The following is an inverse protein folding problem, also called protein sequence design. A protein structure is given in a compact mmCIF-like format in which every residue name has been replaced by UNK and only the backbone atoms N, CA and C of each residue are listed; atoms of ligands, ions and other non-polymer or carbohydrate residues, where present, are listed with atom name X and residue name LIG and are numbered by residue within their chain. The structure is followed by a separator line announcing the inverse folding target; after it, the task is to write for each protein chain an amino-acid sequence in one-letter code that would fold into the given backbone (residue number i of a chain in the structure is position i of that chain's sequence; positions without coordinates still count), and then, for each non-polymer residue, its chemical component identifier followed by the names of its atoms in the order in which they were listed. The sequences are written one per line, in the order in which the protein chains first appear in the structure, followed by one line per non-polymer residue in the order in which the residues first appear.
data_IF_404955754186
#
_entry.id   IF_404955754186
#
_cell.length_a   1.000
_cell.length_b   1.000
_cell.length_c   1.000
_cell.angle_alpha   90.00
_cell.angle_beta   90.00
_cell.angle_gamma   90.00
#
_symmetry.space_group_name_H-M   'P 1'
#
loop_
_entity.id
_entity.type
_entity.pdbx_description
1 polymer ?
#
# COMPACT_ATOMS: atom_id res chain seq x y z
N UNK A 1 65.98 3.43 -31.21
CA UNK A 1 65.95 2.58 -29.94
C UNK A 1 66.73 3.16 -29.05
N UNK A 2 66.35 3.64 -27.87
CA UNK A 2 65.14 3.08 -26.95
C UNK A 2 64.58 4.39 -26.52
N UNK A 3 63.60 4.92 -27.10
CA UNK A 3 62.01 5.55 -26.53
C UNK A 3 61.11 5.14 -25.83
N UNK A 4 61.18 3.85 -25.43
CA UNK A 4 60.52 2.61 -24.80
C UNK A 4 60.40 2.49 -23.60
N UNK A 5 60.91 3.19 -22.79
CA UNK A 5 61.15 2.53 -21.27
C UNK A 5 60.20 4.61 -20.31
N UNK A 6 59.80 5.10 -21.25
CA UNK A 6 59.27 6.28 -20.58
C UNK A 6 57.78 5.92 -21.13
N UNK A 7 57.04 5.38 -21.53
CA UNK A 7 55.17 5.17 -21.37
C UNK A 7 54.79 4.28 -20.26
N UNK A 8 55.56 3.38 -19.62
CA UNK A 8 55.17 2.54 -18.81
C UNK A 8 55.24 2.76 -17.21
N UNK A 9 55.05 3.70 -16.91
CA UNK A 9 55.58 4.07 -15.62
C UNK A 9 54.41 5.23 -15.31
N UNK A 10 53.27 6.18 -15.94
CA UNK A 10 52.20 6.77 -15.99
C UNK A 10 50.80 5.65 -16.48
N UNK A 11 50.83 4.62 -16.68
CA UNK A 11 49.43 3.86 -17.00
C UNK A 11 49.18 3.14 -15.11
N UNK A 12 50.17 2.90 -14.23
CA UNK A 12 49.74 2.13 -13.22
C UNK A 12 49.26 3.57 -11.80
N UNK A 13 48.96 4.21 -12.04
CA UNK A 13 48.68 5.27 -10.79
C UNK A 13 47.24 6.08 -11.28
N UNK A 14 46.30 5.73 -12.10
CA UNK A 14 45.18 6.36 -12.04
C UNK A 14 43.92 5.32 -12.44
N UNK A 15 43.90 4.17 -12.30
CA UNK A 15 42.77 2.94 -11.94
C UNK A 15 42.89 2.74 -10.52
N UNK A 16 41.91 2.98 -9.71
CA UNK A 16 42.25 2.59 -8.15
C UNK A 16 41.70 3.39 -7.23
N UNK A 17 40.62 4.45 -7.43
CA UNK A 17 39.78 5.23 -6.68
C UNK A 17 38.83 6.15 -6.99
N UNK A 18 37.60 4.91 -7.56
CA UNK A 18 36.54 5.51 -8.54
C UNK A 18 35.34 4.64 -8.83
N UNK A 19 35.65 3.46 -8.22
CA UNK A 19 34.46 2.30 -8.41
C UNK A 19 34.05 1.48 -6.99
N UNK A 20 34.27 2.16 -5.84
CA UNK A 20 33.84 1.65 -4.98
C UNK A 20 32.59 2.70 -3.93
N UNK A 21 32.92 3.82 -4.47
CA UNK A 21 32.09 4.71 -4.02
C UNK A 21 30.78 4.94 -4.69
N UNK A 22 30.41 4.83 -6.05
CA UNK A 22 29.24 5.10 -6.59
C UNK A 22 27.95 3.87 -7.00
N UNK A 23 28.81 2.72 -6.24
CA UNK A 23 27.35 1.15 -6.44
C UNK A 23 26.94 1.53 -4.91
N UNK A 24 27.00 2.42 -3.96
CA UNK A 24 26.09 2.60 -2.68
C UNK A 24 25.33 3.21 -2.66
N UNK A 25 24.81 4.22 -4.28
CA UNK A 25 23.71 4.96 -4.10
C UNK A 25 22.41 3.93 -5.15
N UNK A 26 22.40 3.62 -5.35
CA UNK A 26 21.51 2.81 -6.27
C UNK A 26 20.33 1.94 -5.76
N UNK A 27 21.38 1.55 -3.98
CA UNK A 27 20.51 0.09 -3.23
C UNK A 27 20.39 0.75 -2.16
N UNK A 28 19.98 2.59 -1.80
CA UNK A 28 19.22 2.99 -0.65
C UNK A 28 17.62 2.92 -1.11
N UNK A 29 17.05 1.59 -1.33
CA UNK A 29 15.37 1.18 -1.05
C UNK A 29 14.96 1.97 -0.05
N UNK A 30 14.95 3.49 0.15
CA UNK A 30 14.07 4.19 1.42
C UNK A 30 14.38 3.60 2.16
N UNK A 31 15.27 2.92 3.42
CA UNK A 31 14.50 2.25 4.51
C UNK A 31 14.14 2.86 5.47
N UNK A 32 12.29 3.40 5.03
CA UNK A 32 11.78 3.97 5.92
C UNK A 32 11.73 3.51 7.43
N UNK A 33 12.50 3.76 8.21
CA UNK A 33 12.42 3.73 9.42
C UNK A 33 11.32 3.83 10.00
N UNK A 34 10.10 2.88 10.12
CA UNK A 34 8.89 2.97 10.84
C UNK A 34 9.25 3.07 12.58
N UNK A 35 8.31 4.37 13.20
CA UNK A 35 8.09 4.18 14.84
C UNK A 35 7.32 3.15 15.16
N UNK A 36 8.10 2.73 15.86
CA UNK A 36 7.44 1.24 17.16
C UNK A 36 6.79 1.96 18.11
N UNK A 37 5.63 1.48 18.85
CA UNK A 37 4.61 1.74 19.82
C UNK A 37 3.76 2.56 19.92
N UNK A 38 3.67 2.97 20.95
CA UNK A 38 2.15 3.45 21.29
C UNK A 38 2.05 4.51 19.73
N UNK A 39 0.42 5.07 19.30
CA UNK A 39 0.35 5.94 18.96
C UNK A 39 -0.31 7.61 19.59
N UNK A 40 0.24 8.71 19.62
CA UNK A 40 0.31 9.85 20.02
C UNK A 40 -1.14 10.37 19.35
N UNK A 41 -1.28 11.25 20.47
CA UNK A 41 -2.51 11.94 19.79
C UNK A 41 -2.42 12.95 18.11
N UNK A 42 -1.19 13.48 17.52
CA UNK A 42 -1.06 14.08 17.03
C UNK A 42 -0.81 13.15 15.96
N UNK A 43 -0.38 11.77 15.94
CA UNK A 43 -0.16 10.89 14.90
C UNK A 43 -1.16 10.24 14.29
N UNK A 44 -2.37 10.08 15.59
CA UNK A 44 -3.45 9.92 15.32
C UNK A 44 -4.14 11.02 14.28
N UNK A 45 -4.58 11.85 14.71
CA UNK A 45 -5.13 13.61 13.88
C UNK A 45 -4.56 13.64 12.42
N UNK A 46 -2.83 13.46 12.07
CA UNK A 46 -2.35 12.95 10.79
C UNK A 46 -2.65 12.17 9.93
N UNK A 47 -3.30 10.92 11.02
CA UNK A 47 -3.46 9.43 9.74
C UNK A 47 -5.23 9.80 9.61
N UNK A 48 -6.00 10.67 10.43
CA UNK A 48 -7.39 10.75 10.34
C UNK A 48 -7.57 11.74 8.71
N UNK A 49 -6.86 13.05 9.04
CA UNK A 49 -6.59 14.26 7.91
C UNK A 49 -6.06 13.14 6.66
N UNK A 50 -4.64 12.42 6.78
CA UNK A 50 -4.44 12.20 5.36
C UNK A 50 -5.86 10.88 4.68
N UNK A 51 -6.81 10.20 5.72
CA UNK A 51 -8.15 9.74 5.20
C UNK A 51 -8.95 10.60 4.68
N UNK A 52 -8.75 11.90 4.95
CA UNK A 52 -10.13 12.45 4.79
C UNK A 52 -9.24 13.12 3.11
N UNK A 53 -8.06 13.48 3.01
CA UNK A 53 -7.54 13.96 1.52
C UNK A 53 -7.59 12.64 0.76
N UNK A 54 -7.69 11.46 1.16
CA UNK A 54 -7.98 10.01 0.73
C UNK A 54 -9.28 9.67 -0.20
N UNK A 55 -9.83 10.54 1.03
CA UNK A 55 -11.49 10.29 0.50
C UNK A 55 -12.05 11.34 -0.67
N UNK A 56 -11.38 12.65 -0.20
CA UNK A 56 -11.24 13.50 -1.40
C UNK A 56 -10.93 13.90 -2.84
N UNK A 57 -9.83 13.15 -2.64
CA UNK A 57 -9.53 12.79 -3.93
C UNK A 57 -10.11 11.26 -4.59
N UNK A 58 -10.39 10.37 -4.02
CA UNK A 58 -11.19 9.50 -4.35
C UNK A 58 -12.51 9.82 -5.38
N UNK A 59 -13.22 11.01 -4.08
CA UNK A 59 -14.51 11.38 -4.64
C UNK A 59 -14.19 12.22 -6.13
N UNK A 60 -12.75 13.19 -6.52
CA UNK A 60 -13.08 13.55 -7.18
C UNK A 60 -12.56 13.15 -8.32
N UNK A 61 -11.71 11.95 -8.43
CA UNK A 61 -11.47 11.03 -9.26
C UNK A 61 -13.01 10.87 -9.93
N UNK A 62 -13.74 10.85 -8.92
CA UNK A 62 -15.14 9.65 -9.17
C UNK A 62 -15.97 10.19 -10.19
N UNK A 63 -15.36 11.72 -9.74
CA UNK A 63 -16.49 13.36 -10.23
C UNK A 63 -16.07 13.63 -11.82
N UNK A 64 -14.57 13.32 -12.13
CA UNK A 64 -13.95 13.31 -13.37
C UNK A 64 -14.35 11.99 -14.34
N UNK A 65 -14.48 11.00 -13.91
CA UNK A 65 -15.01 10.00 -14.68
C UNK A 65 -16.55 9.95 -15.11
N UNK A 66 -17.53 10.44 -14.34
CA UNK A 66 -18.71 10.70 -14.31
C UNK A 66 -18.82 12.13 -15.21
N UNK A 67 -17.46 12.91 -15.69
CA UNK A 67 -17.70 13.58 -16.64
C UNK A 67 -17.39 13.18 -18.42
N UNK A 68 -17.33 11.61 -18.62
CA UNK A 68 -17.00 10.95 -19.59
C UNK A 68 -15.72 10.97 -20.04
N UNK A 69 -14.53 10.69 -19.06
CA UNK A 69 -13.35 10.31 -19.93
C UNK A 69 -13.40 8.99 -19.77
N UNK A 70 -13.37 8.50 -20.63
CA UNK A 70 -13.08 6.92 -20.45
C UNK A 70 -11.60 6.63 -20.41
N UNK A 71 -11.13 6.86 -18.73
CA UNK A 71 -9.69 6.30 -18.56
C UNK A 71 -10.06 4.96 -17.51
N UNK A 72 -9.21 3.82 -17.90
CA UNK A 72 -9.04 2.58 -17.45
C UNK A 72 -8.95 2.72 -16.17
N UNK A 73 -9.05 2.06 -15.29
CA UNK A 73 -8.49 1.90 -14.00
C UNK A 73 -9.62 2.10 -12.65
N UNK A 74 -10.41 1.44 -12.45
CA UNK A 74 -11.40 1.33 -11.29
C UNK A 74 -11.31 0.59 -10.35
N UNK A 75 -10.00 0.20 -10.14
CA UNK A 75 -9.76 -0.95 -8.87
C UNK A 75 -8.17 -0.90 -8.79
N UNK A 76 -7.52 0.14 -8.58
CA UNK A 76 -6.05 0.54 -7.49
C UNK A 76 -6.64 -0.41 -6.51
N UNK A 77 -5.56 -1.64 -6.62
CA UNK A 77 -5.52 -2.54 -5.09
C UNK A 77 -5.51 -1.26 -4.12
N UNK A 78 -6.12 -2.09 -2.86
CA UNK A 78 -6.12 -1.92 -1.58
C UNK A 78 -4.57 -1.45 -0.82
N UNK A 79 -4.04 -1.97 -1.34
CA UNK A 79 -2.29 -2.13 -1.23
C UNK A 79 -1.98 -0.60 -1.32
N UNK A 80 -2.30 -0.06 -2.82
CA UNK A 80 -2.03 1.42 -3.57
C UNK A 80 -2.73 2.44 -3.24
N UNK A 81 -3.79 1.99 -2.42
CA UNK A 81 -4.36 3.01 -1.31
C UNK A 81 -3.57 3.31 0.12
N UNK A 82 -3.36 2.60 1.11
CA UNK A 82 -2.40 2.63 1.68
C UNK A 82 -1.23 3.43 1.84
N UNK A 83 -0.77 2.67 0.48
CA UNK A 83 0.69 3.81 0.22
C UNK A 83 0.68 4.67 0.54
N UNK A 84 -0.60 5.48 -0.46
CA UNK A 84 -0.32 6.95 -0.17
C UNK A 84 -0.85 7.56 0.96
N UNK A 85 -1.53 7.14 1.39
CA UNK A 85 -1.95 7.16 3.59
C UNK A 85 -0.71 7.50 4.10
N UNK A 86 0.26 6.57 3.76
CA UNK A 86 1.75 5.97 4.15
C UNK A 86 2.37 7.29 4.06
N UNK A 87 2.74 7.47 2.84
CA UNK A 87 3.25 8.66 1.96
C UNK A 87 2.83 9.86 2.49
N UNK A 88 1.52 10.21 3.02
CA UNK A 88 1.18 11.21 3.52
C UNK A 88 1.21 11.56 5.02
N UNK A 89 1.22 10.34 5.74
CA UNK A 89 1.31 10.47 7.04
C UNK A 89 3.25 10.68 7.11
N UNK A 90 4.08 9.87 6.43
CA UNK A 90 5.53 10.23 6.14
C UNK A 90 5.58 12.01 6.34
N UNK A 91 5.12 12.64 5.43
CA UNK A 91 5.26 14.15 5.50
C UNK A 91 4.56 14.81 5.89
N UNK A 92 3.99 14.52 7.38
CA UNK A 92 3.55 14.79 8.26
C UNK A 92 4.27 14.89 9.40
N UNK A 93 6.05 13.92 9.46
CA UNK A 93 6.69 13.73 10.75
C UNK A 93 5.91 12.07 11.14
N UNK A 94 4.89 11.67 10.63
CA UNK A 94 3.96 10.70 11.28
C UNK A 94 4.80 9.18 10.36
N UNK A 95 5.93 8.87 11.15
CA UNK A 95 7.19 7.68 10.05
C UNK A 95 6.33 6.34 10.51
N UNK A 96 4.71 6.04 10.15
CA UNK A 96 4.38 4.96 10.11
C UNK A 96 4.09 4.07 8.93
N UNK A 97 4.55 2.62 9.25
CA UNK A 97 4.30 1.71 7.86
C UNK A 97 2.57 1.89 7.61
N UNK A 98 2.79 1.28 6.23
CA UNK A 98 1.39 1.09 5.52
C UNK A 98 0.35 0.53 6.67
N UNK A 99 0.91 -0.60 6.58
CA UNK A 99 0.30 -1.69 7.66
C UNK A 99 -0.44 -0.94 8.92
N UNK A 100 0.22 -0.34 9.82
CA UNK A 100 0.57 0.47 11.09
C UNK A 100 -0.80 1.11 10.83
N UNK A 101 -0.63 2.00 9.40
CA UNK A 101 -1.78 3.05 9.17
C UNK A 101 -3.35 2.12 9.61
N UNK A 102 -3.03 1.18 8.55
CA UNK A 102 -4.14 0.49 8.18
C UNK A 102 -4.86 -0.16 9.79
N UNK A 103 -4.22 -0.70 10.36
CA UNK A 103 -4.75 -1.56 11.46
C UNK A 103 -5.02 -0.08 12.48
N UNK A 104 -4.27 0.43 12.98
CA UNK A 104 -4.98 2.07 13.52
C UNK A 104 -6.37 2.29 12.84
N UNK A 105 -6.04 2.56 11.75
CA UNK A 105 -7.38 3.23 11.76
C UNK A 105 -8.49 2.22 11.56
N UNK A 106 -8.55 1.10 11.27
CA UNK A 106 -9.75 -0.40 11.61
C UNK A 106 -10.47 -0.03 12.78
N UNK A 107 -8.82 -0.30 13.99
CA UNK A 107 -9.34 -0.02 15.24
C UNK A 107 -9.92 1.26 15.87
N UNK A 108 -9.68 2.66 15.01
CA UNK A 108 -10.13 3.76 15.53
C UNK A 108 -11.60 3.78 15.11
N UNK A 109 -12.02 3.15 13.65
CA UNK A 109 -13.50 3.37 13.38
C UNK A 109 -14.18 1.95 14.31
N UNK A 110 -13.57 0.90 14.54
CA UNK A 110 -14.28 0.37 15.59
C UNK A 110 -14.51 0.90 16.57
N UNK A 111 -14.20 1.45 17.39
CA UNK A 111 -14.09 2.31 18.52
C UNK A 111 -14.63 3.43 18.25
N UNK A 112 -14.84 3.86 17.36
CA UNK A 112 -16.03 5.31 16.82
C UNK A 112 -17.47 5.16 17.17
N UNK A 113 -17.19 3.58 16.06
CA UNK A 113 -18.87 2.87 16.19
C UNK A 113 -19.59 2.43 16.98
N UNK A 114 -18.70 2.32 17.90
CA UNK A 114 -19.42 2.00 19.80
C UNK A 114 -20.14 2.78 20.41
N UNK A 115 -18.95 3.69 20.38
CA UNK A 115 -19.21 4.91 21.04
C UNK A 115 -20.01 5.54 20.88
N UNK A 116 -20.03 5.92 19.41
CA UNK A 116 -21.50 6.49 18.37
C UNK A 116 -22.60 5.73 18.40
N UNK A 117 -22.66 4.45 18.77
CA UNK A 117 -23.82 3.80 18.99
C UNK A 117 -24.58 3.74 20.57
N UNK A 118 -23.57 3.29 21.46
CA UNK A 118 -23.96 3.70 22.56
C UNK A 118 -24.69 5.18 23.01
N UNK A 119 -23.63 6.60 22.30
CA UNK A 119 -24.21 7.92 22.30
C UNK A 119 -25.76 7.98 21.78
N UNK A 120 -25.92 7.56 20.68
CA UNK A 120 -26.93 7.54 20.18
C UNK A 120 -28.59 6.48 21.17
N UNK A 121 -28.13 5.30 21.53
CA UNK A 121 -29.02 4.39 22.24
C UNK A 121 -29.35 5.56 23.58
N UNK A 122 -28.55 6.25 24.19
CA UNK A 122 -28.89 7.35 25.49
C UNK A 122 -29.44 8.20 24.99
N UNK A 123 -29.51 9.17 23.29
CA UNK A 123 -30.51 9.77 23.29
C UNK A 123 -32.11 9.55 23.20
N UNK A 124 -31.75 8.27 22.92
CA UNK A 124 -33.37 7.56 22.54
C UNK A 124 -34.25 7.49 23.82
N UNK A 125 -33.32 7.07 24.96
CA UNK A 125 -33.53 6.38 26.08
C UNK A 125 -33.42 7.74 27.34
N UNK A 126 -33.51 8.99 27.01
CA UNK A 126 -33.73 9.90 27.99
C UNK A 126 -32.40 10.42 28.65
N UNK A 127 -31.51 9.78 28.90
CA UNK A 127 -30.95 9.81 30.09
C UNK A 127 -29.39 10.65 29.34
N UNK A 128 -29.28 11.89 29.63
CA UNK A 128 -28.28 12.82 29.03
C UNK A 128 -27.09 12.95 30.15
N UNK A 129 -26.79 12.16 31.76
CA UNK A 129 -26.22 11.85 32.70
C UNK A 129 -25.17 11.25 32.36
N UNK A 130 -25.48 10.18 31.45
CA UNK A 130 -24.61 8.41 31.11
C UNK A 130 -23.75 8.71 29.94
N UNK A 131 -23.62 9.57 29.45
CA UNK A 131 -23.01 10.05 28.31
C UNK A 131 -21.65 9.33 28.20
N UNK A 132 -20.37 8.97 27.13
CA UNK A 132 -19.41 8.40 27.19
C UNK A 132 -18.51 9.37 27.80
N UNK A 133 -18.65 10.24 27.46
CA UNK A 133 -17.26 11.33 27.30
C UNK A 133 -17.53 11.71 29.94
N UNK A 134 -18.65 11.53 30.03
CA UNK A 134 -18.95 11.82 31.88
C UNK A 134 -18.75 10.40 32.21
N UNK A 135 -18.69 9.32 31.58
CA UNK A 135 -17.96 7.68 32.06
C UNK A 135 -16.42 7.81 32.52
N UNK A 136 -16.57 7.20 33.71
CA UNK A 136 -14.74 7.07 33.31
C UNK A 136 -14.62 5.86 33.36
N UNK A 137 -12.92 5.08 33.25
CA UNK A 137 -12.28 4.82 32.48
C UNK A 137 -13.10 3.26 32.99
N UNK A 138 -13.05 3.01 34.71
CA UNK A 138 -13.93 1.85 35.27
C UNK A 138 -15.20 1.42 34.32
N UNK A 139 -16.44 2.41 33.87
CA UNK A 139 -17.91 2.04 33.69
C UNK A 139 -17.63 2.31 32.54
N UNK A 140 -16.25 2.84 31.34
CA UNK A 140 -16.32 2.48 30.11
C UNK A 140 -15.88 1.05 29.70
N UNK A 141 -15.48 0.64 30.94
CA UNK A 141 -14.87 -0.82 30.54
C UNK A 141 -16.50 -2.33 31.30
N UNK A 142 -17.05 -1.98 32.13
CA UNK A 142 -18.50 -2.66 32.45
C UNK A 142 -19.32 -2.09 31.34
N UNK A 143 -19.50 -0.93 30.48
CA UNK A 143 -20.57 -1.08 29.44
C UNK A 143 -19.70 -1.47 27.97
N UNK A 144 -19.10 -2.38 28.19
CA UNK A 144 -18.13 -2.58 26.61
C UNK A 144 -17.64 -1.73 26.02
N UNK A 145 -17.43 -0.36 26.28
CA UNK A 145 -16.78 0.92 25.67
C UNK A 145 -15.07 0.79 25.38
N UNK A 146 -14.73 1.52 24.62
CA UNK A 146 -13.66 1.63 24.38
C UNK A 146 -13.30 2.47 25.18
N UNK A 147 -12.05 2.55 25.94
CA UNK A 147 -11.08 2.83 27.04
C UNK A 147 -11.14 4.93 27.01
N UNK A 148 -10.05 4.97 25.42
CA UNK A 148 -9.07 5.45 25.12
C UNK A 148 -9.69 6.13 24.06
N UNK A 149 -10.64 5.95 23.76
CA UNK A 149 -11.45 7.19 22.33
C UNK A 149 -11.29 8.51 23.34
N UNK A 150 -10.75 9.69 22.49
CA UNK A 150 -10.71 11.01 22.60
C UNK A 150 -11.82 11.99 22.23
N UNK A 151 -12.37 12.61 22.91
CA UNK A 151 -12.98 14.02 22.27
C UNK A 151 -12.95 14.39 20.88
N UNK A 152 -11.55 14.73 20.60
CA UNK A 152 -11.01 15.30 19.01
C UNK A 152 -10.72 14.44 18.73
N UNK A 153 -10.40 13.31 18.44
CA UNK A 153 -10.94 12.61 18.00
C UNK A 153 -11.74 11.47 17.26
N UNK A 154 -12.60 11.75 18.60
CA UNK A 154 -13.99 11.12 17.94
C UNK A 154 -14.83 12.37 16.91
N UNK A 155 -14.30 13.50 17.13
CA UNK A 155 -15.18 14.06 16.35
C UNK A 155 -14.49 14.38 15.40
N UNK A 156 -13.33 14.23 14.72
CA UNK A 156 -12.66 14.51 13.80
C UNK A 156 -13.13 13.11 12.83
N UNK A 157 -13.34 12.05 13.54
CA UNK A 157 -13.55 11.23 12.49
C UNK A 157 -15.27 11.13 12.24
N UNK A 158 -16.22 11.81 13.21
CA UNK A 158 -17.60 11.96 12.98
C UNK A 158 -17.16 12.61 11.75
N UNK A 159 -16.46 14.27 11.74
CA UNK A 159 -16.65 14.90 9.92
C UNK A 159 -16.41 13.78 9.27
N UNK A 160 -15.19 12.81 8.96
CA UNK A 160 -14.70 12.13 7.48
C UNK A 160 -16.18 10.89 7.36
N UNK A 161 -17.10 10.55 8.61
CA UNK A 161 -18.05 9.62 8.23
C UNK A 161 -19.19 10.48 7.71
N UNK A 162 -19.42 11.22 8.21
CA UNK A 162 -20.66 12.39 7.65
C UNK A 162 -20.56 12.86 6.41
N UNK A 163 -19.47 13.14 5.85
CA UNK A 163 -18.52 14.19 4.62
C UNK A 163 -18.74 12.66 3.41
N UNK A 164 -18.68 11.15 4.15
CA UNK A 164 -18.26 10.19 3.22
C UNK A 164 -20.00 10.04 3.00
N UNK A 165 -20.86 9.94 4.11
CA UNK A 165 -22.28 9.55 4.20
C UNK A 165 -23.20 10.49 2.92
N UNK A 166 -22.89 11.39 2.87
CA UNK A 166 -23.03 13.12 2.05
C UNK A 166 -22.74 12.45 0.60
N UNK A 167 -21.62 12.00 0.70
CA UNK A 167 -21.11 11.91 -1.21
C UNK A 167 -21.94 10.50 -1.39
N UNK A 168 -22.22 9.63 -0.65
CA UNK A 168 -22.79 8.38 -1.41
C UNK A 168 -24.05 8.97 -1.50
N UNK A 169 -24.80 9.61 -0.71
CA UNK A 169 -26.48 10.43 -0.90
C UNK A 169 -26.25 11.18 -1.88
N UNK A 170 -25.33 12.10 -2.23
CA UNK A 170 -25.08 12.65 -3.32
C UNK A 170 -25.12 11.46 -4.89
N UNK A 171 -24.49 10.44 -4.58
CA UNK A 171 -24.33 9.88 -5.85
C UNK A 171 -25.91 8.84 -5.89
N UNK A 172 -26.83 8.80 -4.85
CA UNK A 172 -27.61 7.55 -4.60
C UNK A 172 -29.16 8.52 -4.51
N UNK A 173 -29.92 8.70 -5.35
CA UNK A 173 -31.42 8.98 -5.22
C UNK A 173 -31.85 7.58 -5.15
N UNK A 174 -32.09 6.81 -3.86
CA UNK A 174 -32.91 5.83 -4.02
C UNK A 174 -32.06 4.97 -3.09
N UNK A 175 -32.44 4.18 -2.09
CA UNK A 175 -32.72 2.45 -1.56
C UNK A 175 -31.33 1.64 -0.94
N UNK A 176 -30.59 2.19 0.16
CA UNK A 176 -30.88 1.01 1.02
C UNK A 176 -30.79 1.72 2.08
N UNK A 177 -31.84 1.57 3.22
CA UNK A 177 -31.72 1.79 4.79
C UNK A 177 -33.11 0.45 5.30
N UNK A 178 -32.48 -0.49 4.94
CA UNK A 178 -33.47 -1.54 6.11
C UNK A 178 -32.14 -2.65 6.18
N UNK A 179 -31.31 -3.11 7.76
CA UNK A 179 -32.59 -2.94 8.93
C UNK A 179 -32.00 -2.51 10.04
N UNK A 180 -33.09 -1.11 10.64
CA UNK A 180 -33.01 -1.33 12.15
C UNK A 180 -34.27 -2.72 12.31
N UNK A 181 -33.96 -3.72 13.28
CA UNK A 181 -35.04 -4.64 13.65
C UNK A 181 -35.81 -4.27 15.15
N UNK A 182 -36.54 -3.62 15.04
CA UNK A 182 -37.13 -3.47 16.38
C UNK A 182 -37.53 -5.08 17.27
N UNK A 183 -37.00 -5.14 18.46
CA UNK A 183 -36.91 -6.63 19.05
C UNK A 183 -38.62 -6.26 19.36
N UNK A 184 -39.56 -6.93 19.18
CA UNK A 184 -40.85 -6.98 20.02
C UNK A 184 -41.28 -7.70 21.27
N UNK A 185 -41.20 -7.47 22.17
CA UNK A 185 -41.38 -7.37 23.61
C UNK A 185 -42.86 -8.78 23.25
N UNK A 186 -43.04 -9.71 23.90
CA UNK A 186 -43.64 -10.86 24.09
C UNK A 186 -43.40 -11.64 25.25
N UNK A 187 -44.65 -10.90 25.90
CA UNK A 187 -44.98 -11.61 27.68
C UNK A 187 -45.69 -12.49 27.50
N UNK A 188 -45.23 -13.84 27.54
CA UNK A 188 -46.38 -15.14 28.10
C UNK A 188 -45.93 -15.72 29.42
N UNK A 189 -46.57 -16.23 29.82
CA UNK A 189 -46.50 -16.92 31.46
C UNK A 189 -46.69 -18.39 31.13
N UNK A 190 -46.26 -18.95 31.99
CA UNK A 190 -46.17 -20.54 32.40
C UNK A 190 -45.49 -21.56 31.96
N UNK A 191 -45.36 -22.54 33.21
CA UNK A 191 -44.75 -23.71 33.09
C UNK A 191 -43.09 -23.66 34.00
N UNK A 192 -43.78 -24.18 34.63
CA UNK A 192 -42.63 -24.77 36.32
C UNK A 192 -42.28 -26.29 35.87
N UNK A 193 -40.82 -26.40 36.16
CA UNK A 193 -40.60 -27.01 36.87
C UNK A 193 -39.10 -27.59 37.28
N UNK A 194 -38.93 -27.87 38.57
CA UNK A 194 -37.56 -28.73 38.91
C UNK A 194 -36.33 -27.62 39.42
N UNK A 195 -36.72 -27.09 40.46
CA UNK A 195 -35.49 -27.08 41.85
C UNK A 195 -33.98 -27.96 41.58
N UNK A 196 -33.13 -27.36 41.62
CA UNK A 196 -32.03 -27.49 42.35
C UNK A 196 -30.76 -26.66 43.07
N UNK A 197 -31.26 -26.96 44.04
CA UNK A 197 -30.26 -26.06 45.16
C UNK A 197 -28.94 -26.61 45.06
N UNK A 198 -27.74 -25.81 45.26
CA UNK A 198 -26.69 -25.89 45.74
C UNK A 198 -26.14 -24.80 46.29
N UNK A 199 -25.95 -24.10 47.80
CA UNK A 199 -25.47 -23.83 48.56
C UNK A 199 -23.83 -23.08 48.26
N UNK A 200 -23.50 -21.57 48.63
CA UNK A 200 -22.96 -20.59 48.89
C UNK A 200 -22.05 -21.10 49.74
N UNK A 201 -20.28 -21.27 50.13
CA UNK A 201 -20.15 -20.46 51.40
C UNK A 201 -18.37 -19.47 50.19
N UNK A 202 -18.55 -18.42 50.50
CA UNK A 202 -18.20 -17.53 51.80
C UNK A 202 -16.68 -16.69 51.60
N UNK A 203 -16.85 -15.48 51.75
CA UNK A 203 -15.37 -14.95 52.00
C UNK A 203 -14.06 -15.17 52.09
N UNK A 204 -13.29 -14.17 51.46
CA UNK A 204 -11.59 -14.22 51.79
C UNK A 204 -10.80 -13.48 50.71
N UNK A 205 -10.85 -12.12 51.71
CA UNK A 205 -9.10 -11.06 50.95
C UNK A 205 -8.13 -11.84 51.19
N UNK A 206 -7.13 -11.79 49.91
CA UNK A 206 -5.82 -11.84 49.96
C UNK A 206 -5.19 -11.53 49.00
N UNK A 207 -4.32 -10.43 48.94
CA UNK A 207 -3.30 -9.47 48.35
C UNK A 207 -2.44 -10.43 47.69
N UNK A 208 -1.60 -9.21 46.60
CA UNK A 208 -1.46 -9.58 45.12
C UNK A 208 -0.08 -10.47 44.80
N UNK A 209 -0.52 -11.16 43.98
CA UNK A 209 0.57 -12.24 43.89
C UNK A 209 1.72 -11.40 42.85
N UNK A 210 2.82 -11.92 42.34
CA UNK A 210 3.88 -11.37 41.47
C UNK A 210 3.59 -12.35 39.70
N UNK A 211 4.56 -11.47 38.69
CA UNK A 211 3.98 -12.15 37.46
C UNK A 211 4.67 -13.25 37.19
N UNK A 212 4.07 -14.39 36.97
CA UNK A 212 4.42 -15.44 36.60
C UNK A 212 5.58 -15.18 35.01
N UNK A 213 6.79 -16.23 34.99
CA UNK A 213 7.96 -16.13 34.04
C UNK A 213 7.53 -17.43 33.50
N UNK A 214 7.35 -16.72 32.22
CA UNK A 214 7.04 -17.64 30.61
C UNK A 214 7.84 -18.64 30.59
N UNK A 215 8.24 -19.69 30.28
CA UNK A 215 8.87 -20.74 30.07
C UNK A 215 9.58 -20.51 28.15
N UNK A 216 10.93 -20.81 28.44
CA UNK A 216 11.72 -19.98 27.28
C UNK A 216 10.88 -20.98 25.68
N UNK A 217 11.02 -20.66 24.45
CA UNK A 217 10.82 -21.34 23.57
C UNK A 217 12.05 -22.49 23.15
N UNK A 218 11.75 -23.23 22.33
CA UNK A 218 13.12 -23.97 21.61
C UNK A 218 13.57 -23.34 20.67
N UNK A 219 14.78 -23.22 19.91
CA UNK A 219 15.44 -22.56 18.92
C UNK A 219 15.17 -23.13 17.24
N UNK A 220 14.71 -22.23 16.80
CA UNK A 220 14.33 -22.57 15.36
C UNK A 220 16.14 -23.42 14.47
N UNK A 221 15.78 -23.93 13.43
CA UNK A 221 17.27 -23.86 13.03
C UNK A 221 17.27 -23.08 12.11
N UNK A 222 18.38 -23.00 11.78
CA UNK A 222 19.07 -21.61 10.55
C UNK A 222 18.70 -22.30 9.06
N UNK A 223 18.34 -21.19 8.28
CA UNK A 223 18.01 -21.62 6.28
C UNK A 223 18.97 -22.01 5.98
N UNK A 224 19.60 -23.30 5.36
CA UNK A 224 20.21 -24.16 4.30
C UNK A 224 20.53 -23.25 3.09
N UNK A 225 22.05 -22.12 3.13
CA UNK A 225 22.22 -21.58 2.03
C UNK A 225 22.11 -23.17 0.88
N UNK A 226 21.38 -22.72 -0.32
CA UNK A 226 21.51 -23.65 -2.12
C UNK A 226 22.38 -22.81 -2.48
N UNK A 227 23.64 -23.18 -2.99
CA UNK A 227 24.31 -22.95 -3.71
C UNK A 227 24.22 -22.87 -5.31
N UNK A 228 23.78 -21.64 -6.05
CA UNK A 228 23.55 -21.97 -7.37
C UNK A 228 24.57 -22.48 -8.28
N UNK A 229 24.37 -23.83 -9.25
CA UNK A 229 25.27 -24.37 -10.12
C UNK A 229 25.14 -23.76 -11.32
N UNK A 230 26.22 -23.57 -11.61
CA UNK A 230 26.41 -22.61 -12.90
C UNK A 230 26.67 -23.69 -14.21
N UNK A 231 26.39 -23.57 -15.37
CA UNK A 231 26.05 -24.35 -16.34
C UNK A 231 27.48 -24.30 -16.70
N UNK A 232 28.04 -26.01 -17.01
CA UNK A 232 28.89 -25.94 -18.23
C UNK A 232 28.64 -27.47 -19.33
N UNK A 233 29.21 -27.25 -20.80
CA UNK A 233 28.67 -28.10 -21.56
C UNK A 233 29.63 -29.80 -21.26
N UNK A 234 28.88 -30.82 -21.67
CA UNK A 234 30.10 -31.51 -23.00
C UNK A 234 29.51 -32.90 -22.92
N UNK A 235 29.20 -33.27 -24.54
CA UNK A 235 29.24 -34.24 -25.10
C UNK A 235 29.46 -34.99 -24.89
N UNK A 236 28.93 -36.63 -25.05
CA UNK A 236 29.20 -38.10 -25.71
C UNK A 236 27.88 -39.11 -25.43
N UNK A 237 27.01 -39.15 -26.13
CA UNK A 237 27.09 -40.58 -27.12
C UNK A 237 27.48 -42.26 -26.02
N UNK A 238 26.10 -42.85 -26.09
CA UNK A 238 26.12 -44.72 -26.46
C UNK A 238 26.61 -45.14 -24.94
N UNK A 239 25.56 -46.15 -24.55
CA UNK A 239 25.69 -47.45 -24.08
C UNK A 239 24.41 -47.91 -23.94
N UNK A 240 23.67 -49.26 -24.62
CA UNK A 240 22.86 -50.09 -24.45
C UNK A 240 22.67 -50.97 -23.57
N UNK A 241 21.74 -51.45 -23.22
CA UNK A 241 21.24 -52.47 -21.87
C UNK A 241 22.33 -53.68 -22.22
N UNK A 242 21.84 -54.30 -20.85
CA UNK A 242 21.09 -55.56 -21.08
C UNK A 242 20.41 -55.43 -19.39
N UNK A 243 19.11 -56.54 -19.83
CA UNK A 243 18.22 -57.11 -18.62
C UNK A 243 18.50 -57.59 -17.31
N UNK A 244 17.65 -57.37 -16.12
CA UNK A 244 17.18 -57.98 -15.11
C UNK A 244 15.80 -58.57 -14.55
N UNK A 245 15.49 -59.65 -15.54
CA UNK A 245 14.83 -60.82 -15.24
C UNK A 245 13.58 -60.33 -13.57
N UNK A 246 12.64 -60.67 -14.16
CA UNK A 246 11.02 -61.07 -13.29
C UNK A 246 11.18 -61.43 -12.28
N UNK A 247 10.65 -60.99 -11.31
CA UNK A 247 9.87 -61.75 -10.04
C UNK A 247 8.09 -61.73 -10.43
N UNK A 248 7.74 -62.29 -10.91
CA UNK A 248 6.50 -62.08 -11.21
C UNK A 248 5.48 -62.70 -9.65
N UNK A 249 4.45 -61.33 -9.04
CA UNK A 249 3.29 -62.24 -8.31
C UNK A 249 2.39 -61.20 -8.29
N UNK A 250 1.15 -60.41 -8.70
CA UNK A 250 0.33 -61.53 -9.12
C UNK A 250 -0.54 -60.80 -9.15
N UNK A 251 -1.72 -61.05 -9.92
CA UNK A 251 -2.80 -60.27 -9.97
C UNK A 251 -3.18 -58.98 -10.28
N UNK A 252 -3.96 -58.69 -11.08
CA UNK A 252 -4.52 -56.90 -11.40
C UNK A 252 -4.44 -56.33 -12.87
N UNK A 253 -3.77 -56.75 -14.03
CA UNK A 253 -3.57 -56.33 -14.91
C UNK A 253 -4.49 -55.47 -16.35
N UNK A 254 -5.29 -54.62 -15.47
CA UNK A 254 -6.55 -53.49 -15.88
C UNK A 254 -6.27 -52.43 -15.28
N UNK A 255 -6.67 -52.00 -14.15
CA UNK A 255 -6.78 -50.91 -13.86
C UNK A 255 -5.43 -50.17 -13.23
N UNK A 256 -4.40 -50.60 -13.48
CA UNK A 256 -2.46 -50.30 -12.82
C UNK A 256 -2.44 -49.24 -14.12
N UNK A 257 -2.71 -49.81 -14.92
CA UNK A 257 -2.53 -49.04 -16.51
C UNK A 257 -3.56 -47.70 -17.11
N UNK A 258 -4.68 -47.92 -15.99
CA UNK A 258 -5.17 -46.80 -16.27
C UNK A 258 -4.95 -45.84 -15.61
N UNK A 259 -4.37 -46.19 -14.51
CA UNK A 259 -4.32 -45.33 -13.10
C UNK A 259 -2.77 -44.64 -13.70
N UNK A 260 -2.07 -44.60 -14.38
CA UNK A 260 -0.77 -44.52 -14.37
C UNK A 260 -0.79 -43.42 -16.05
N UNK A 261 -1.79 -43.69 -16.81
CA UNK A 261 -2.23 -43.01 -18.08
C UNK A 261 -2.87 -41.77 -17.44
N UNK A 262 -3.77 -41.87 -16.24
CA UNK A 262 -4.71 -40.87 -15.34
C UNK A 262 -3.75 -39.85 -14.75
N UNK A 263 -2.33 -40.69 -13.89
CA UNK A 263 -1.42 -39.61 -13.71
C UNK A 263 -0.46 -38.58 -14.83
N UNK A 264 -0.57 -39.38 -16.13
CA UNK A 264 0.23 -38.96 -17.02
C UNK A 264 -0.42 -37.32 -17.98
N UNK A 265 -1.70 -38.15 -17.51
CA UNK A 265 -2.54 -37.07 -18.43
C UNK A 265 -2.85 -35.55 -17.49
N UNK A 266 -2.70 -36.18 -16.08
CA UNK A 266 -3.26 -34.98 -15.06
C UNK A 266 -1.47 -33.93 -14.98
N UNK A 267 -0.63 -34.86 -15.09
CA UNK A 267 0.57 -34.01 -15.15
C UNK A 267 0.89 -33.20 -16.37
N UNK A 268 0.05 -33.29 -17.40
CA UNK A 268 0.59 -32.41 -18.94
C UNK A 268 -0.94 -31.56 -18.33
N UNK A 269 -1.89 -31.83 -17.92
CA UNK A 269 -2.90 -30.89 -17.41
C UNK A 269 -2.19 -29.98 -16.86
N UNK A 270 -1.82 -30.24 -15.51
CA UNK A 270 -0.81 -28.88 -14.36
C UNK A 270 0.20 -28.61 -15.43
N UNK A 271 1.11 -29.23 -16.42
CA UNK A 271 2.39 -28.53 -17.02
C UNK A 271 1.80 -27.39 -18.11
N UNK A 272 0.49 -27.83 -18.45
CA UNK A 272 -0.26 -26.46 -19.33
C UNK A 272 -0.76 -25.58 -18.77
N UNK A 273 -1.58 -25.71 -17.41
CA UNK A 273 -1.81 -24.70 -16.98
C UNK A 273 -0.70 -23.71 -16.23
N UNK A 274 0.51 -24.63 -15.63
CA UNK A 274 1.86 -23.82 -15.44
C UNK A 274 2.48 -22.74 -16.84
N UNK A 275 2.62 -23.45 -17.86
CA UNK A 275 2.98 -22.58 -19.13
C UNK A 275 1.94 -21.46 -19.59
N UNK A 276 0.34 -21.62 -19.04
CA UNK A 276 -0.25 -20.61 -19.83
C UNK A 276 0.00 -19.33 -18.65
N UNK A 277 -0.05 -19.57 -17.25
CA UNK A 277 0.25 -18.95 -16.27
C UNK A 277 1.63 -18.49 -16.39
N UNK A 278 2.82 -18.79 -17.12
CA UNK A 278 3.62 -17.76 -17.29
C UNK A 278 3.65 -17.32 -18.18
N UNK A 279 3.02 -17.60 -19.36
CA UNK A 279 2.84 -16.91 -20.54
C UNK A 279 2.38 -15.67 -20.83
N UNK A 280 1.20 -15.43 -20.13
CA UNK A 280 0.14 -14.75 -19.40
C UNK A 280 1.12 -13.83 -18.42
N UNK A 281 2.31 -13.91 -17.56
CA UNK A 281 2.73 -13.15 -16.84
C UNK A 281 3.48 -12.70 -17.56
N UNK A 282 4.43 -13.08 -18.32
CA UNK A 282 5.03 -12.12 -19.67
C UNK A 282 4.58 -11.66 -20.24
N UNK A 283 3.41 -11.60 -21.10
CA UNK A 283 2.75 -10.89 -21.96
C UNK A 283 1.86 -9.49 -20.59
N UNK A 284 1.68 -9.55 -19.69
CA UNK A 284 1.36 -8.77 -18.96
C UNK A 284 2.94 -7.86 -18.11
N UNK A 285 3.75 -8.32 -18.24
CA UNK A 285 4.98 -7.86 -18.00
C UNK A 285 5.24 -6.74 -19.29
N UNK A 286 5.33 -7.59 -20.34
CA UNK A 286 5.80 -6.53 -21.64
C UNK A 286 5.00 -5.66 -21.67
N UNK A 287 3.67 -5.95 -21.68
CA UNK A 287 2.35 -4.52 -21.63
C UNK A 287 2.65 -3.17 -20.84
N UNK A 288 3.13 -3.64 -19.35
CA UNK A 288 3.83 -2.97 -18.56
C UNK A 288 4.84 -2.05 -19.37
N UNK A 289 6.22 -2.98 -19.53
CA UNK A 289 6.87 -2.37 -19.76
C UNK A 289 6.65 -1.11 -21.60
N UNK A 290 6.05 -1.64 -22.20
CA UNK A 290 5.29 -0.94 -23.28
C UNK A 290 4.88 0.50 -23.16
N UNK A 291 3.93 0.33 -21.63
CA UNK A 291 3.10 1.07 -21.20
C UNK A 291 4.47 2.69 -20.32
N UNK A 292 5.17 1.70 -19.79
CA UNK A 292 6.04 2.52 -19.18
C UNK A 292 7.31 3.50 -20.06
N UNK A 293 7.64 3.17 -20.95
CA UNK A 293 8.41 3.49 -22.27
C UNK A 293 7.48 4.52 -23.16
N UNK A 294 6.47 4.13 -23.62
CA UNK A 294 5.34 5.46 -23.62
C UNK A 294 5.53 6.08 -23.22
N UNK A 295 5.09 6.43 -21.87
CA UNK A 295 4.90 7.33 -21.09
C UNK A 295 6.42 8.41 -20.63
N UNK A 296 7.40 7.52 -20.91
CA UNK A 296 8.54 8.37 -20.45
C UNK A 296 8.92 9.45 -22.23
N UNK A 297 8.28 8.56 -23.22
CA UNK A 297 8.32 9.04 -24.80
C UNK A 297 7.74 10.30 -24.71
N UNK A 298 6.61 10.58 -23.93
CA UNK A 298 5.79 11.38 -24.07
C UNK A 298 6.12 12.36 -22.98
N UNK A 299 6.71 12.03 -21.61
CA UNK A 299 7.49 13.21 -20.95
C UNK A 299 9.00 13.85 -21.88
N UNK A 300 9.51 13.37 -22.40
CA UNK A 300 10.76 13.88 -23.34
C UNK A 300 9.77 14.81 -23.87
N UNK A 301 9.18 14.22 -25.13
CA UNK A 301 8.59 15.04 -26.14
C UNK A 301 8.08 16.67 -25.25
N UNK A 302 7.19 16.45 -24.15
CA UNK A 302 6.61 17.76 -23.50
C UNK A 302 7.87 18.84 -22.90
N UNK A 303 8.67 17.80 -22.35
CA UNK A 303 10.25 18.63 -21.87
C UNK A 303 10.47 19.00 -23.32
N UNK A 304 11.12 18.71 -24.21
CA UNK A 304 11.58 18.96 -25.39
C UNK A 304 10.53 20.22 -25.47
N UNK A 305 9.50 20.31 -26.31
CA UNK A 305 8.45 20.91 -26.48
C UNK A 305 8.13 22.21 -25.45
N UNK A 306 8.81 22.44 -24.20
CA UNK A 306 8.97 23.05 -23.41
C UNK A 306 9.86 24.20 -23.32
N UNK A 307 11.42 23.34 -23.97
CA UNK A 307 12.31 24.12 -23.97
C UNK A 307 12.40 24.67 -25.16
N UNK A 308 11.61 24.06 -26.25
CA UNK A 308 11.84 25.09 -27.53
C UNK A 308 10.60 26.33 -27.24
N UNK A 309 9.78 26.27 -26.58
CA UNK A 309 8.82 27.33 -26.33
C UNK A 309 9.76 28.58 -25.47
N UNK A 310 10.27 27.82 -25.14
CA UNK A 310 11.46 28.67 -24.13
C UNK A 310 12.22 29.98 -24.92
N UNK A 311 12.71 28.68 -25.89
CA UNK A 311 13.94 29.06 -27.17
C UNK A 311 13.65 30.39 -27.91
N UNK A 312 12.05 29.87 -28.53
CA UNK A 312 11.18 30.67 -29.46
C UNK A 312 11.28 32.13 -28.47
N UNK A 313 10.70 32.37 -27.43
CA UNK A 313 10.44 33.60 -26.18
C UNK A 313 11.51 34.03 -26.52
N UNK A 314 12.79 33.83 -26.15
CA UNK A 314 13.75 34.32 -26.30
C UNK A 314 14.38 34.95 -27.59
N UNK A 315 14.19 34.12 -28.33
CA UNK A 315 14.27 34.84 -29.90
C UNK A 315 13.28 36.09 -30.04
N UNK A 316 12.05 35.89 -30.09
CA UNK A 316 11.61 36.82 -30.19
C UNK A 316 11.48 38.18 -28.71
N UNK A 317 12.18 38.08 -27.76
CA UNK A 317 12.76 39.13 -26.86
C UNK A 317 13.97 39.85 -27.69
N UNK A 318 15.08 39.37 -28.17
CA UNK A 318 16.25 39.57 -28.42
C UNK A 318 16.05 40.07 -30.02
N UNK A 319 14.93 39.75 -30.89
CA UNK A 319 14.61 40.77 -31.85
C UNK A 319 14.08 42.21 -31.55
N UNK A 320 13.28 41.65 -30.43
CA UNK A 320 12.57 43.14 -30.15
C UNK A 320 13.68 44.78 -29.33
N UNK A 321 14.32 43.62 -28.79
CA UNK A 321 15.47 44.07 -28.41
C UNK A 321 16.33 45.24 -29.63
N UNK A 322 16.99 44.20 -30.70
CA UNK A 322 17.54 44.96 -31.57
C UNK A 322 16.68 45.82 -32.55
N UNK A 323 15.77 45.30 -32.50
CA UNK A 323 14.41 46.59 -33.50
C UNK A 323 14.66 47.68 -32.49
N UNK A 324 14.48 47.77 -31.28
CA UNK A 324 14.86 48.78 -30.15
C UNK A 324 15.99 49.60 -30.50
N UNK A 325 17.02 48.91 -30.18
CA UNK A 325 18.34 49.47 -30.26
C UNK A 325 19.19 50.21 -32.36
N UNK A 326 18.10 49.19 -33.32
CA UNK A 326 18.17 50.13 -34.65
C UNK A 326 17.17 51.11 -34.79
N UNK A 327 16.22 51.95 -33.87
CA UNK A 327 15.39 52.35 -33.74
C UNK A 327 15.83 53.82 -33.08
N UNK A 328 16.91 53.44 -31.94
CA UNK A 328 17.65 54.30 -30.87
C UNK A 328 18.41 54.86 -32.11
N UNK A 329 19.33 54.08 -32.64
CA UNK A 329 20.69 54.51 -33.60
C UNK A 329 20.35 55.59 -34.52
N UNK A 330 19.04 54.84 -34.69
CA UNK A 330 18.82 55.83 -36.24
C UNK A 330 17.76 56.95 -36.08
N UNK A 331 17.65 57.52 -34.82
CA UNK A 331 17.08 58.64 -34.56
C UNK A 331 17.97 59.29 -34.06
N UNK A 332 19.22 58.93 -33.24
CA UNK A 332 20.10 59.62 -32.90
C UNK A 332 21.02 60.32 -33.95
N UNK A 333 21.39 59.20 -35.24
CA UNK A 333 21.89 59.52 -36.70
C UNK A 333 21.31 60.85 -37.26
N UNK A 334 19.72 60.59 -37.00
CA UNK A 334 18.71 61.33 -37.77
C UNK A 334 19.14 62.76 -36.92
N UNK A 335 19.20 63.30 -35.22
CA UNK A 335 19.45 64.24 -35.01
C UNK A 335 20.68 64.96 -35.02
N UNK A 336 21.89 64.01 -35.53
CA UNK A 336 23.17 65.06 -35.71
C UNK A 336 22.81 65.14 -36.99
N UNK A 337 21.87 64.52 -38.11
CA UNK A 337 22.64 65.29 -39.33
C UNK A 337 21.52 66.89 -39.38
N UNK A 338 20.55 66.89 -38.53
CA UNK A 338 19.79 67.69 -38.33
C UNK A 338 20.93 69.19 -37.72
N UNK A 339 21.69 68.83 -36.99
CA UNK A 339 22.34 69.94 -36.10
C UNK A 339 23.79 70.14 -36.85
N UNK A 340 24.01 69.54 -38.18
CA UNK A 340 25.21 69.85 -39.41
C UNK A 340 24.24 70.42 -40.67
N UNK A 341 23.15 70.68 -40.88
CA UNK A 341 22.97 71.54 -41.85
C UNK A 341 22.35 72.96 -40.75
#
# INVERSE_FOLDING_TARGET
MLKKDRIEMEKNVLVGVGEEEEEEEEHEDRCREYRKGNWSLTETMVLIEAKKMDYERRAQRLKELSRGSSGIGSSRPQEMRWKWVEDCCWRHGCCRSQNQCNDRWDNLMRDYKKVRAYELSLSAGGNPGLSYWKLERHERKEKNLPSNLLPEIHEALTEVVQRRAMAEKARGGGACAAAARPVQEERQLGGASASMQHSSPGAGSQAPEPPLIAPPLPPYPPPHSRPMATVDSEDSQHSVSPERKRKRGGGGGSSSRSNTMELSSAISKCASIIAEALQAGEQKEETRHKDLVSIEERKAKLEESKSETSSQSMDGLASAINKLASSILGLATDRMQKLQK
#
